data_IF_026822296701
#
_entry.id   IF_026822296701
#
_cell.length_a   1.000
_cell.length_b   1.000
_cell.length_c   1.000
_cell.angle_alpha   90.00
_cell.angle_beta   90.00
_cell.angle_gamma   90.00
#
_symmetry.space_group_name_H-M   'P 1'
#
loop_
_entity.id
_entity.type
_entity.pdbx_description
1 polymer ?
#
# COMPACT_ATOMS: atom_id res chain seq x y z
N UNK A 1 -15.00 -7.57 -12.51
CA UNK A 1 -14.76 -6.65 -11.46
C UNK A 1 -15.35 -5.52 -11.89
N UNK A 2 -16.18 -4.57 -11.80
CA UNK A 2 -16.86 -4.20 -11.82
C UNK A 2 -17.09 -2.79 -12.95
N UNK A 3 -17.76 -2.21 -13.88
CA UNK A 3 -17.36 -1.36 -15.40
C UNK A 3 -17.29 -0.33 -15.67
N UNK A 4 -17.40 0.64 -14.15
CA UNK A 4 -17.71 1.64 -14.30
C UNK A 4 -16.81 3.00 -12.99
N UNK A 5 -16.34 2.23 -12.17
CA UNK A 5 -16.29 2.93 -11.18
C UNK A 5 -14.42 2.48 -10.65
N UNK A 6 -13.66 3.51 -10.10
CA UNK A 6 -12.74 3.29 -9.57
C UNK A 6 -12.28 3.23 -8.08
N UNK A 7 -13.98 3.24 -7.63
CA UNK A 7 -14.40 3.48 -6.54
C UNK A 7 -13.98 1.81 -5.76
N UNK A 8 -13.52 1.75 -4.88
CA UNK A 8 -13.30 0.24 -3.76
C UNK A 8 -15.12 -0.34 -3.65
N UNK A 9 -14.77 -1.29 -3.73
CA UNK A 9 -16.59 -2.21 -3.59
C UNK A 9 -16.03 -3.42 -2.10
N UNK A 10 -17.18 -3.47 -1.59
CA UNK A 10 -17.26 -4.63 -0.84
C UNK A 10 -18.12 -5.70 -1.03
N UNK A 11 -18.19 -6.94 -0.86
CA UNK A 11 -19.06 -7.76 -0.90
C UNK A 11 -19.19 -8.31 0.95
N UNK A 12 -20.59 -8.11 1.07
CA UNK A 12 -20.92 -8.23 2.29
C UNK A 12 -21.94 -10.01 2.43
N UNK A 13 -21.20 -10.82 3.09
CA UNK A 13 -21.90 -12.05 3.38
C UNK A 13 -22.51 -12.38 4.72
N UNK A 14 -24.04 -12.29 4.59
CA UNK A 14 -24.74 -12.53 6.08
C UNK A 14 -25.12 -14.07 6.11
N UNK A 15 -25.02 -14.68 7.19
CA UNK A 15 -25.76 -15.94 7.44
C UNK A 15 -26.95 -15.92 9.02
N UNK A 16 -27.90 -16.17 9.18
CA UNK A 16 -28.65 -16.55 9.87
C UNK A 16 -28.61 -17.45 10.99
N UNK A 17 -27.87 -18.38 10.77
CA UNK A 17 -27.10 -19.35 11.78
C UNK A 17 -25.43 -19.33 11.66
N UNK A 18 -25.29 -18.15 12.19
CA UNK A 18 -23.86 -18.27 12.34
C UNK A 18 -23.36 -19.00 13.69
N UNK A 19 -22.07 -19.17 13.58
CA UNK A 19 -21.53 -20.03 15.35
C UNK A 19 -20.63 -19.00 16.00
N UNK A 20 -20.31 -18.26 15.00
CA UNK A 20 -19.47 -16.99 15.77
C UNK A 20 -20.09 -15.52 15.26
N UNK A 21 -19.41 -14.77 16.79
CA UNK A 21 -20.32 -13.91 16.86
C UNK A 21 -19.36 -12.53 16.16
N UNK A 22 -18.50 -12.87 15.83
CA UNK A 22 -17.57 -12.04 14.47
C UNK A 22 -17.54 -11.72 13.34
N UNK A 23 -16.85 -11.01 12.85
CA UNK A 23 -17.27 -10.03 11.61
C UNK A 23 -15.87 -10.50 11.08
N UNK A 24 -15.71 -11.43 10.20
CA UNK A 24 -14.42 -12.22 9.22
C UNK A 24 -13.92 -10.84 8.44
N UNK A 25 -12.93 -9.96 8.27
CA UNK A 25 -12.81 -8.87 7.20
C UNK A 25 -11.68 -9.71 6.38
N UNK A 26 -12.18 -9.49 5.07
CA UNK A 26 -10.69 -10.26 4.00
C UNK A 26 -10.80 -8.80 3.30
N UNK A 27 -9.29 -8.14 2.82
CA UNK A 27 -8.68 -7.37 2.26
C UNK A 27 -7.96 -7.60 0.60
N UNK A 28 -9.13 -8.21 -0.17
CA UNK A 28 -8.81 -8.53 -1.53
C UNK A 28 -8.33 -7.47 -2.79
N UNK A 29 -7.80 -6.49 -1.37
CA UNK A 29 -7.35 -5.31 -2.82
C UNK A 29 -6.29 -5.22 -3.88
N UNK A 30 -5.47 -6.19 -3.18
CA UNK A 30 -4.03 -6.89 -4.18
C UNK A 30 -4.85 -7.98 -4.93
N UNK A 31 -5.72 -8.79 -4.55
CA UNK A 31 -5.89 -10.07 -5.09
C UNK A 31 -6.76 -10.11 -6.70
N UNK A 32 -6.27 -9.88 -7.69
CA UNK A 32 -7.09 -9.11 -8.46
C UNK A 32 -5.11 -8.94 -9.65
N UNK A 33 -5.83 -9.73 -10.83
CA UNK A 33 -5.18 -8.85 -12.04
C UNK A 33 -5.64 -7.50 -12.52
N UNK A 34 -4.90 -6.62 -12.80
CA UNK A 34 -4.84 -5.21 -13.10
C UNK A 34 -4.93 -5.52 -14.67
N UNK A 35 -6.64 -5.12 -15.09
CA UNK A 35 -6.52 -5.09 -16.87
C UNK A 35 -6.73 -3.91 -17.48
N UNK A 36 -6.82 -3.84 -18.90
CA UNK A 36 -6.74 -2.18 -19.56
C UNK A 36 -8.18 -1.63 -19.36
N UNK A 37 -9.80 -2.33 -19.47
CA UNK A 37 -10.65 -1.90 -19.05
C UNK A 37 -11.73 -2.62 -18.09
N UNK A 38 -10.98 -3.79 -17.56
CA UNK A 38 -11.98 -4.87 -16.62
C UNK A 38 -10.26 -5.20 -15.51
N UNK A 39 -10.22 -5.33 -14.47
CA UNK A 39 -9.71 -6.25 -13.59
C UNK A 39 -10.18 -7.25 -13.41
N UNK A 40 -9.19 -8.23 -13.70
CA UNK A 40 -9.58 -10.23 -13.39
C UNK A 40 -9.21 -10.58 -12.43
N UNK A 41 -10.41 -11.39 -12.03
CA UNK A 41 -10.33 -12.17 -10.55
C UNK A 41 -9.52 -13.28 -11.30
N UNK A 42 -8.15 -13.78 -10.91
CA UNK A 42 -7.66 -15.19 -11.24
C UNK A 42 -8.29 -15.91 -10.62
N UNK A 43 -8.13 -17.43 -11.12
CA UNK A 43 -8.66 -18.32 -10.32
C UNK A 43 -8.24 -19.10 -9.10
N UNK A 44 -6.45 -18.62 -8.99
CA UNK A 44 -5.94 -18.46 -7.74
C UNK A 44 -6.60 -17.32 -6.94
N UNK A 45 -6.10 -16.60 -7.30
CA UNK A 45 -6.65 -15.11 -5.86
C UNK A 45 -8.23 -15.37 -5.18
N UNK A 46 -9.37 -16.02 -6.71
CA UNK A 46 -10.42 -16.71 -5.96
C UNK A 46 -10.70 -17.90 -5.05
N UNK A 47 -9.75 -18.71 -5.11
CA UNK A 47 -9.27 -19.97 -4.37
C UNK A 47 -8.72 -19.51 -2.98
N UNK A 48 -8.11 -18.14 -3.12
CA UNK A 48 -7.54 -17.55 -1.82
C UNK A 48 -7.98 -17.13 -0.85
N UNK A 49 -9.38 -16.28 -1.29
CA UNK A 49 -10.38 -15.36 -0.88
C UNK A 49 -11.39 -16.72 -0.04
N UNK A 50 -11.84 -17.62 -0.97
CA UNK A 50 -12.21 -18.38 -0.53
C UNK A 50 -12.21 -19.73 0.58
N UNK A 51 -10.46 -20.05 0.09
CA UNK A 51 -10.33 -20.46 1.24
C UNK A 51 -10.05 -19.75 2.62
N UNK A 52 -9.35 -18.32 2.82
CA UNK A 52 -9.75 -18.12 3.92
C UNK A 52 -11.05 -17.39 4.43
N UNK A 53 -12.14 -17.54 3.45
CA UNK A 53 -13.60 -17.27 3.75
C UNK A 53 -14.18 -18.91 4.62
N UNK A 54 -13.99 -19.53 3.80
CA UNK A 54 -14.09 -20.93 4.67
C UNK A 54 -13.10 -21.78 5.82
N UNK A 55 -12.00 -21.48 6.17
CA UNK A 55 -11.42 -21.35 7.13
C UNK A 55 -11.03 -20.75 7.92
N UNK A 56 -11.41 -19.11 8.25
CA UNK A 56 -11.55 -18.03 8.81
C UNK A 56 -9.78 -17.74 9.18
N UNK A 57 -9.26 -18.00 8.17
CA UNK A 57 -7.80 -17.92 8.56
C UNK A 57 -7.49 -16.49 8.82
N UNK A 58 -6.83 -15.89 9.64
CA UNK A 58 -6.05 -14.77 10.17
C UNK A 58 -4.86 -15.12 9.29
N UNK A 59 -4.73 -13.48 8.30
CA UNK A 59 -3.05 -13.66 7.80
C UNK A 59 -2.81 -12.37 7.50
N UNK A 60 -1.56 -11.94 8.43
CA UNK A 60 -1.06 -10.49 8.50
C UNK A 60 -1.73 -9.53 7.02
N UNK A 61 -2.00 -8.44 7.46
CA UNK A 61 -2.20 -7.61 6.29
C UNK A 61 -3.80 -7.92 4.86
N UNK A 62 -4.16 -9.22 5.19
CA UNK A 62 -4.86 -9.84 4.30
C UNK A 62 -6.31 -9.71 5.11
N UNK A 63 -6.25 -10.86 6.26
CA UNK A 63 -7.33 -10.86 6.92
C UNK A 63 -7.48 -11.07 8.66
N UNK A 64 -8.64 -10.38 9.24
CA UNK A 64 -8.57 -10.56 10.52
C UNK A 64 -10.08 -10.71 11.08
N UNK A 65 -10.56 -11.41 12.51
CA UNK A 65 -11.39 -11.78 12.64
C UNK A 65 -11.45 -10.71 13.77
N UNK A 66 -12.20 -10.07 13.69
CA UNK A 66 -13.17 -8.74 14.64
C UNK A 66 -14.84 -8.97 15.10
N UNK A 67 -14.54 -8.86 16.70
CA UNK A 67 -15.45 -8.62 17.61
C UNK A 67 -16.66 -7.75 17.20
N UNK A 68 -17.76 -8.31 17.55
CA UNK A 68 -18.93 -7.34 17.85
C UNK A 68 -18.50 -5.71 18.55
N UNK A 69 -17.87 -6.06 19.38
CA UNK A 69 -17.57 -5.28 20.92
C UNK A 69 -16.65 -4.13 19.86
N UNK A 70 -15.39 -4.72 19.31
CA UNK A 70 -14.38 -3.72 18.72
C UNK A 70 -15.07 -2.98 17.50
N UNK A 71 -15.71 -3.52 16.60
CA UNK A 71 -16.91 -2.66 15.61
C UNK A 71 -17.39 -1.65 16.37
N UNK A 72 -18.07 -1.81 17.51
CA UNK A 72 -19.03 -0.91 18.03
C UNK A 72 -18.42 0.26 18.74
N UNK A 73 -17.16 -0.10 19.52
CA UNK A 73 -16.06 0.86 19.60
C UNK A 73 -16.09 1.66 18.41
N UNK A 74 -15.86 0.96 17.07
CA UNK A 74 -15.23 1.76 16.40
C UNK A 74 -16.69 2.58 15.28
N UNK A 75 -18.01 2.73 16.15
CA UNK A 75 -19.24 3.30 15.90
C UNK A 75 -19.42 2.69 14.70
N UNK A 76 -19.69 1.50 14.39
CA UNK A 76 -19.93 0.70 13.45
C UNK A 76 -19.48 0.64 12.22
N UNK A 77 -18.18 1.20 11.95
CA UNK A 77 -17.69 2.01 10.73
C UNK A 77 -16.70 0.61 10.34
N UNK A 78 -17.38 -0.07 9.33
CA UNK A 78 -16.56 -1.31 8.64
C UNK A 78 -15.66 -0.74 7.75
N UNK A 79 -15.29 0.43 7.54
CA UNK A 79 -13.87 0.50 6.55
C UNK A 79 -12.88 -0.43 6.80
N UNK A 80 -12.37 -1.26 5.92
CA UNK A 80 -11.80 -2.44 6.51
C UNK A 80 -9.87 -1.90 6.86
N UNK A 81 -9.73 -0.74 6.43
CA UNK A 81 -8.86 0.13 7.11
C UNK A 81 -8.53 -0.27 8.73
N UNK A 82 -9.41 0.22 9.46
CA UNK A 82 -9.61 0.34 10.59
C UNK A 82 -9.07 -1.03 11.20
N UNK A 83 -9.41 -2.24 9.85
CA UNK A 83 -9.59 -3.25 11.16
C UNK A 83 -8.25 -4.15 10.60
N UNK A 84 -7.60 -3.81 9.29
CA UNK A 84 -6.53 -4.74 8.33
C UNK A 84 -5.37 -3.45 8.20
N UNK A 85 -4.39 -3.71 8.47
CA UNK A 85 -3.09 -2.90 8.25
C UNK A 85 -3.28 -2.70 6.28
N UNK A 86 -3.19 -1.83 6.13
CA UNK A 86 -2.75 -1.79 4.71
C UNK A 86 -1.24 -1.54 4.08
N UNK A 87 -0.70 -0.74 5.03
CA UNK A 87 0.39 -0.22 5.38
C UNK A 87 1.64 -0.72 4.68
N UNK A 88 2.59 -0.48 4.16
CA UNK A 88 3.12 -1.59 3.42
C UNK A 88 4.87 -0.79 4.57
N UNK A 89 5.60 -1.95 4.97
CA UNK A 89 6.68 -1.71 6.14
C UNK A 89 7.50 -1.24 4.59
N UNK A 90 7.70 0.23 5.09
CA UNK A 90 9.01 0.57 4.15
C UNK A 90 9.94 -0.16 4.53
N UNK A 91 10.90 -0.24 3.79
CA UNK A 91 12.50 -0.96 3.30
C UNK A 91 13.15 0.05 4.06
N UNK A 92 13.83 -0.63 5.55
CA UNK A 92 14.71 -0.07 6.13
C UNK A 92 15.79 0.60 5.35
N UNK A 93 15.74 2.27 5.50
CA UNK A 93 16.47 3.16 4.55
C UNK A 93 18.21 3.13 5.49
N UNK A 94 18.95 2.28 4.54
CA UNK A 94 20.13 2.49 5.05
C UNK A 94 20.69 4.10 5.02
N UNK A 95 20.91 4.22 6.16
CA UNK A 95 21.11 5.88 6.87
C UNK A 95 22.69 5.86 6.13
N UNK A 96 23.61 5.16 6.04
CA UNK A 96 25.11 4.78 5.49
C UNK A 96 25.02 5.55 4.11
N UNK A 97 24.29 4.90 3.49
CA UNK A 97 23.91 4.39 2.12
C UNK A 97 23.31 6.26 1.40
N UNK A 98 22.47 6.26 2.25
CA UNK A 98 22.16 7.80 1.79
C UNK A 98 22.90 8.59 2.30
N UNK A 99 23.81 8.82 3.11
CA UNK A 99 24.74 9.86 3.38
C UNK A 99 26.13 10.25 2.30
N UNK A 100 26.73 8.61 2.01
CA UNK A 100 27.67 8.59 1.10
C UNK A 100 27.07 9.04 -0.53
N UNK A 101 25.68 8.96 -0.38
CA UNK A 101 25.56 9.46 -1.82
C UNK A 101 25.35 11.02 -1.53
N UNK A 102 24.26 11.40 -0.51
CA UNK A 102 24.49 13.29 -0.02
C UNK A 102 26.00 13.77 -0.39
N UNK A 103 26.92 13.32 0.20
CA UNK A 103 28.38 13.33 -0.22
C UNK A 103 28.80 13.76 -1.15
N UNK A 104 28.52 12.66 -2.15
CA UNK A 104 28.90 12.62 -3.57
C UNK A 104 28.02 13.31 -4.08
N UNK A 105 26.54 13.71 -4.14
CA UNK A 105 26.21 14.78 -5.03
C UNK A 105 26.76 15.83 -4.74
N UNK A 106 26.90 16.45 -3.07
CA UNK A 106 27.44 17.47 -3.16
C UNK A 106 28.78 18.06 -3.61
N UNK A 107 29.89 17.04 -3.79
CA UNK A 107 31.03 16.91 -4.49
C UNK A 107 30.66 17.27 -5.67
N UNK A 108 29.45 16.54 -6.67
CA UNK A 108 29.39 16.86 -7.94
C UNK A 108 29.05 17.92 -8.16
N UNK A 109 27.93 18.68 -6.97
CA UNK A 109 27.52 20.10 -7.17
C UNK A 109 28.68 21.26 -7.18
N UNK A 110 29.90 21.00 -6.09
CA UNK A 110 31.12 21.98 -5.97
C UNK A 110 32.05 22.04 -7.19
N UNK A 111 31.72 20.68 -7.85
CA UNK A 111 32.96 20.67 -9.05
C UNK A 111 31.85 20.51 -10.18
N UNK A 112 30.91 20.81 -10.36
CA UNK A 112 29.84 21.25 -11.14
C UNK A 112 29.80 23.01 -11.43
N UNK A 113 29.58 23.70 -10.01
CA UNK A 113 29.68 24.97 -10.06
C UNK A 113 31.41 25.74 -10.36
N UNK A 114 31.97 24.84 -9.80
CA UNK A 114 33.67 25.54 -10.04
C UNK A 114 33.67 25.66 -11.54
N UNK A 115 33.50 24.39 -12.24
CA UNK A 115 33.43 24.56 -14.01
C UNK A 115 32.66 25.40 -13.98
N UNK A 116 31.60 25.88 -13.95
CA UNK A 116 30.29 26.98 -14.27
C UNK A 116 31.22 28.39 -14.42
N UNK A 117 31.54 28.54 -12.95
CA UNK A 117 32.23 29.78 -12.77
C UNK A 117 33.61 30.08 -13.59
N UNK A 118 34.33 28.85 -13.55
CA UNK A 118 35.34 28.64 -15.02
C UNK A 118 34.95 29.46 -16.08
N UNK A 119 33.84 28.92 -16.63
CA UNK A 119 33.03 29.63 -17.77
C UNK A 119 32.28 31.12 -17.60
N UNK A 120 32.51 31.63 -16.72
CA UNK A 120 31.71 32.81 -16.14
C UNK A 120 32.85 34.00 -16.18
N UNK A 121 33.93 33.48 -15.44
CA UNK A 121 35.33 34.27 -15.94
C UNK A 121 35.60 34.61 -17.42
N UNK A 122 35.85 33.68 -17.89
CA UNK A 122 36.14 33.51 -19.38
C UNK A 122 35.02 34.35 -20.31
N UNK A 123 33.80 34.68 -19.81
CA UNK A 123 33.13 35.53 -20.63
C UNK A 123 32.95 36.95 -19.58
N UNK A 124 33.71 37.01 -18.95
CA UNK A 124 33.88 38.45 -18.21
C UNK A 124 32.69 38.64 -17.15
N UNK A 125 31.78 37.83 -16.83
CA UNK A 125 30.99 37.65 -15.49
C UNK A 125 31.91 37.21 -13.91
N UNK A 126 30.69 37.93 -13.56
CA UNK A 126 30.89 37.36 -11.86
C UNK A 126 30.65 35.79 -11.88
N UNK A 127 31.25 35.40 -10.55
CA UNK A 127 30.90 34.00 -9.93
C UNK A 127 29.74 33.64 -9.15
N UNK A 128 28.96 32.84 -9.11
CA UNK A 128 27.96 32.39 -8.10
C UNK A 128 28.58 31.24 -7.17
#
# INVERSE_FOLDING_TARGET
>A
MFYSTGIPVCILVLKNCKKEDDVLFINASEHFEKGKRQNVLSKQHLKDIVETYKFRKEIERYSRRVSMEEIEKNGYNLNISRYVSTAVEEAKVDLKEVNTKLAEINKNIKTSTDKHNEFLKELGLPPI
#
